data_IF_503005455834
#
_entry.id   IF_503005455834
#
_cell.length_a   1.000
_cell.length_b   1.000
_cell.length_c   1.000
_cell.angle_alpha   90.00
_cell.angle_beta   90.00
_cell.angle_gamma   90.00
#
_symmetry.space_group_name_H-M   'P 1'
#
loop_
_entity.id
_entity.type
_entity.pdbx_description
1 polymer ?
#
# COMPACT_ATOMS: atom_id res chain seq x y z
N UNK A 1 14.69 -6.78 6.06
CA UNK A 1 13.62 -6.66 7.14
C UNK A 1 13.76 -8.26 7.77
N UNK A 2 13.79 -7.93 8.69
CA UNK A 2 13.35 -9.36 9.54
C UNK A 2 12.21 -9.06 10.60
N UNK A 3 11.07 -8.84 10.10
CA UNK A 3 10.09 -9.46 11.06
C UNK A 3 9.80 -10.43 11.90
N UNK A 4 9.85 -10.42 12.82
CA UNK A 4 10.01 -12.08 13.86
C UNK A 4 8.17 -12.64 13.09
N UNK A 5 8.59 -13.65 12.46
CA UNK A 5 7.85 -14.59 11.73
C UNK A 5 7.17 -15.74 12.85
N UNK A 6 6.35 -14.95 13.08
CA UNK A 6 4.72 -15.61 14.42
C UNK A 6 4.56 -16.97 13.69
N UNK A 7 5.54 -17.90 14.03
CA UNK A 7 5.28 -19.62 12.96
C UNK A 7 3.57 -19.96 13.77
N UNK A 8 3.40 -19.62 14.73
CA UNK A 8 2.08 -20.06 15.61
C UNK A 8 0.78 -19.90 14.65
N UNK A 9 1.24 -18.13 14.65
CA UNK A 9 0.05 -17.52 14.25
C UNK A 9 0.10 -17.93 12.51
N UNK A 10 0.82 -18.29 11.90
CA UNK A 10 0.69 -18.64 10.35
C UNK A 10 0.05 -20.00 10.28
N UNK A 11 0.55 -20.94 11.74
CA UNK A 11 -0.68 -22.15 11.60
C UNK A 11 -1.70 -22.06 11.47
N UNK A 12 -2.13 -21.48 12.45
CA UNK A 12 -3.47 -21.05 12.99
C UNK A 12 -4.28 -20.18 12.01
N UNK A 13 -3.40 -19.41 11.26
CA UNK A 13 -4.31 -18.40 10.02
C UNK A 13 -4.51 -19.53 8.99
N UNK A 14 -3.23 -20.68 8.62
CA UNK A 14 -3.47 -21.42 7.56
C UNK A 14 -4.52 -22.46 7.73
N UNK A 15 -4.55 -22.71 8.72
CA UNK A 15 -6.04 -23.96 9.15
C UNK A 15 -6.72 -23.56 9.21
N UNK A 16 -7.37 -21.70 9.61
CA UNK A 16 -8.52 -20.86 9.52
C UNK A 16 -9.19 -20.92 8.02
N UNK A 17 -7.86 -20.29 7.37
CA UNK A 17 -8.11 -20.43 5.53
C UNK A 17 -8.21 -21.69 5.11
N UNK A 18 -7.87 -22.99 5.22
CA UNK A 18 -7.92 -23.88 4.83
C UNK A 18 -6.30 -24.21 3.63
N UNK A 19 -5.69 -23.12 3.99
CA UNK A 19 -4.45 -23.27 3.30
C UNK A 19 -3.09 -23.87 3.97
N UNK A 20 -3.84 -24.90 4.91
CA UNK A 20 -2.64 -25.79 6.17
C UNK A 20 -1.81 -26.62 4.97
N UNK A 21 -2.17 -27.25 4.13
CA UNK A 21 -2.31 -28.76 3.18
C UNK A 21 -0.93 -27.86 2.38
N UNK A 22 -1.26 -26.98 1.48
CA UNK A 22 -0.22 -26.40 0.26
C UNK A 22 0.60 -25.74 1.18
N UNK A 23 0.57 -25.04 2.35
CA UNK A 23 2.03 -24.63 2.73
C UNK A 23 2.73 -25.60 3.48
N UNK A 24 2.44 -26.90 4.23
CA UNK A 24 3.11 -28.11 4.50
C UNK A 24 3.54 -28.65 3.14
N UNK A 25 3.19 -29.20 2.35
CA UNK A 25 3.72 -29.74 1.43
C UNK A 25 4.88 -29.14 0.49
N UNK A 26 4.49 -27.98 0.21
CA UNK A 26 4.98 -26.74 -0.29
C UNK A 26 7.02 -26.56 0.37
N UNK A 27 6.27 -26.52 2.31
CA UNK A 27 7.55 -26.37 2.41
C UNK A 27 8.53 -27.72 2.63
N UNK A 28 7.81 -29.03 2.66
CA UNK A 28 8.37 -30.44 2.85
C UNK A 28 9.23 -30.59 1.16
N UNK A 29 8.26 -30.15 0.13
CA UNK A 29 8.91 -30.36 -1.24
C UNK A 29 9.84 -29.19 -1.76
N UNK A 30 9.89 -28.11 -1.32
CA UNK A 30 11.09 -27.24 -1.60
C UNK A 30 11.96 -26.78 -0.77
N UNK A 31 11.82 -27.07 0.65
CA UNK A 31 12.83 -26.65 1.75
C UNK A 31 12.08 -25.51 2.37
N UNK A 32 13.18 -24.76 3.24
CA UNK A 32 13.06 -23.43 4.17
C UNK A 32 13.85 -22.76 3.97
N UNK A 33 14.79 -22.09 2.78
CA UNK A 33 15.54 -21.28 2.19
C UNK A 33 14.64 -20.14 1.91
N UNK A 34 14.98 -18.93 1.74
CA UNK A 34 14.11 -17.94 1.65
C UNK A 34 13.32 -17.70 0.48
N UNK A 35 13.93 -18.03 -1.25
CA UNK A 35 13.51 -18.77 -1.90
C UNK A 35 12.53 -19.55 -1.74
N UNK A 36 12.61 -21.02 -1.55
CA UNK A 36 11.38 -21.56 -1.03
C UNK A 36 10.17 -21.17 -0.47
N UNK A 37 10.72 -20.32 0.56
CA UNK A 37 9.35 -19.82 1.37
C UNK A 37 8.64 -18.76 0.78
N UNK A 38 9.08 -17.87 -0.57
CA UNK A 38 8.79 -17.24 -1.26
C UNK A 38 7.63 -17.66 -2.01
N UNK A 39 7.95 -18.72 -2.75
CA UNK A 39 7.20 -19.55 -3.60
C UNK A 39 6.35 -19.92 -2.63
N UNK A 40 6.17 -20.85 -1.98
CA UNK A 40 5.36 -21.31 -1.20
C UNK A 40 3.83 -20.15 -0.31
N UNK A 41 4.55 -19.37 0.14
CA UNK A 41 3.70 -17.91 -0.14
C UNK A 41 2.51 -17.62 -0.96
N UNK A 42 3.73 -17.78 -2.42
CA UNK A 42 2.73 -17.78 -3.44
C UNK A 42 1.83 -18.55 -4.15
N UNK A 43 2.11 -20.00 -3.78
CA UNK A 43 1.03 -21.44 -3.32
C UNK A 43 -0.34 -21.19 -3.35
N UNK A 44 0.21 -20.80 -1.37
CA UNK A 44 -0.73 -20.08 -0.45
C UNK A 44 -1.72 -19.19 -0.68
N UNK A 45 -1.08 -18.36 -1.31
CA UNK A 45 -1.88 -17.21 -1.41
C UNK A 45 -2.71 -17.32 -3.16
N UNK A 46 -2.03 -17.87 -3.62
CA UNK A 46 -2.81 -18.50 -4.84
C UNK A 46 -4.47 -19.45 -4.53
N UNK A 47 -4.42 -19.97 -3.77
CA UNK A 47 -5.18 -20.89 -3.10
C UNK A 47 -6.05 -20.08 -2.13
N UNK A 48 -5.61 -19.08 -1.29
CA UNK A 48 -6.24 -18.24 -0.87
C UNK A 48 -7.36 -17.00 -1.95
N UNK A 49 -6.95 -16.66 -2.62
CA UNK A 49 -7.27 -16.17 -3.76
C UNK A 49 -8.17 -16.74 -4.45
N UNK A 50 -8.23 -17.54 -5.15
CA UNK A 50 -9.57 -19.13 -5.34
C UNK A 50 -10.75 -19.15 -4.62
N UNK A 51 -10.62 -18.89 -2.62
CA UNK A 51 -11.56 -18.96 -2.22
C UNK A 51 -12.06 -17.59 -1.70
N UNK A 52 -11.52 -16.60 -1.61
CA UNK A 52 -11.68 -15.16 -1.96
C UNK A 52 -12.70 -14.35 -3.05
N UNK A 53 -12.49 -15.40 -4.03
CA UNK A 53 -13.37 -14.98 -5.14
C UNK A 53 -15.03 -15.68 -5.36
N UNK A 54 -14.84 -17.26 -4.70
CA UNK A 54 -16.23 -17.89 -4.12
C UNK A 54 -16.93 -17.17 -3.11
N UNK A 55 -16.01 -16.50 -2.11
CA UNK A 55 -16.72 -15.72 -0.87
C UNK A 55 -17.50 -14.49 -1.00
N UNK A 56 -16.74 -13.98 -2.28
CA UNK A 56 -17.36 -12.78 -2.64
C UNK A 56 -18.12 -12.30 -3.72
N UNK A 57 -18.43 -13.37 -4.59
CA UNK A 57 -18.74 -13.50 -5.53
C UNK A 57 -20.60 -13.14 -5.52
N UNK A 58 -21.05 -13.75 -4.28
CA UNK A 58 -22.99 -12.87 -4.17
C UNK A 58 -22.55 -11.48 -4.18
N UNK A 59 -21.69 -11.15 -2.94
CA UNK A 59 -21.60 -9.36 -2.14
C UNK A 59 -21.02 -8.58 -3.66
N UNK A 60 -20.31 -8.76 -4.57
CA UNK A 60 -19.87 -8.14 -5.70
C UNK A 60 -21.46 -8.51 -6.77
N UNK A 61 -21.90 -9.06 -6.83
CA UNK A 61 -23.35 -9.10 -7.26
C UNK A 61 -23.75 -8.48 -6.90
N UNK A 62 -24.60 -8.06 -5.69
CA UNK A 62 -25.28 -7.28 -4.99
C UNK A 62 -24.86 -5.79 -5.07
N UNK A 63 -23.82 -5.51 -4.74
CA UNK A 63 -22.85 -4.25 -5.08
C UNK A 63 -23.21 -3.65 -5.97
N UNK A 64 -22.55 -4.34 -7.17
CA UNK A 64 -23.41 -4.37 -8.72
C UNK A 64 -24.55 -3.80 -8.90
N UNK A 65 -25.89 -4.57 -8.36
CA UNK A 65 -27.01 -4.26 -8.15
C UNK A 65 -27.82 -3.28 -7.82
N UNK A 66 -26.71 -2.97 -7.04
CA UNK A 66 -27.18 -1.88 -5.90
C UNK A 66 -26.80 0.16 -6.41
N UNK A 67 -25.61 -0.50 -7.23
CA UNK A 67 -24.63 0.53 -7.68
C UNK A 67 -25.28 2.11 -8.53
N UNK A 68 -25.16 2.68 -7.19
CA UNK A 68 -25.35 4.29 -7.81
C UNK A 68 -24.34 4.60 -8.69
N UNK A 69 -25.05 5.92 -9.83
CA UNK A 69 -23.79 6.91 -10.44
C UNK A 69 -23.59 8.26 -9.53
N UNK A 70 -23.00 8.87 -9.42
CA UNK A 70 -21.93 9.37 -9.08
C UNK A 70 -21.23 10.37 -9.87
N UNK A 71 -21.17 11.97 -9.54
CA UNK A 71 -20.24 12.80 -10.42
C UNK A 71 -18.78 12.56 -9.98
N UNK A 72 -18.11 12.13 -11.07
CA UNK A 72 -16.91 11.76 -9.92
C UNK A 72 -15.70 13.16 -10.32
N UNK A 73 -15.21 13.56 -9.89
CA UNK A 73 -14.25 14.78 -9.55
C UNK A 73 -12.67 14.75 -9.43
N UNK A 74 -11.95 15.04 -9.89
CA UNK A 74 -10.81 14.99 -9.86
C UNK A 74 -10.11 15.92 -8.71
N UNK A 75 -9.06 15.99 -7.94
CA UNK A 75 -8.82 17.18 -7.11
C UNK A 75 -7.34 16.56 -6.80
N UNK A 76 -6.95 17.80 -6.12
CA UNK A 76 -5.39 18.53 -6.29
C UNK A 76 -5.22 18.06 -5.07
N UNK A 77 -5.87 17.62 -4.28
CA UNK A 77 -5.14 17.36 -2.67
C UNK A 77 -4.40 16.01 -2.64
N UNK A 78 -3.49 16.12 -1.43
CA UNK A 78 -2.21 14.74 -1.31
C UNK A 78 -2.54 14.53 -0.03
N UNK A 79 -3.01 13.28 0.32
CA UNK A 79 -3.37 12.43 1.98
C UNK A 79 -2.08 12.11 1.78
N UNK A 80 -1.53 12.45 3.06
CA UNK A 80 -0.16 11.53 4.19
C UNK A 80 -1.14 11.26 5.23
N UNK A 81 -0.78 9.88 6.30
CA UNK A 81 -0.52 9.51 7.26
C UNK A 81 -0.18 9.73 8.17
N UNK A 82 0.16 9.91 9.48
CA UNK A 82 1.32 8.89 10.67
C UNK A 82 0.33 9.50 11.70
N UNK A 83 -0.66 8.40 12.27
CA UNK A 83 -1.04 8.47 13.21
C UNK A 83 -0.67 8.87 14.62
N UNK A 84 0.70 8.56 15.20
CA UNK A 84 1.15 9.38 16.12
C UNK A 84 1.40 10.91 15.65
N UNK A 85 0.99 11.58 14.97
CA UNK A 85 1.73 12.70 14.86
C UNK A 85 3.03 12.76 13.77
N UNK A 86 3.10 13.72 12.87
CA UNK A 86 4.43 14.04 12.64
C UNK A 86 5.53 14.29 13.24
N UNK A 87 5.56 14.58 14.39
CA UNK A 87 6.78 15.09 15.35
C UNK A 87 7.17 13.87 16.40
N UNK A 88 6.18 13.51 16.17
CA UNK A 88 6.40 11.89 17.04
C UNK A 88 7.06 10.70 15.91
N UNK A 89 7.19 10.92 14.51
CA UNK A 89 7.89 10.09 13.14
C UNK A 89 9.31 9.91 13.34
N UNK A 90 9.74 8.64 13.19
CA UNK A 90 11.35 8.61 12.77
C UNK A 90 11.58 10.09 11.87
N UNK A 91 12.97 10.55 12.31
CA UNK A 91 13.69 11.26 10.94
C UNK A 91 12.94 11.67 9.82
N UNK A 92 13.60 9.71 9.37
CA UNK A 92 13.23 9.53 8.10
C UNK A 92 11.94 10.21 7.09
N UNK A 93 11.17 10.31 8.08
CA UNK A 93 9.74 9.66 7.66
C UNK A 93 9.49 11.67 7.69
N UNK A 94 9.98 12.40 8.63
CA UNK A 94 9.72 13.34 8.60
C UNK A 94 10.60 13.98 7.14
N UNK A 95 11.42 13.57 6.85
CA UNK A 95 11.81 13.79 5.85
C UNK A 95 11.42 13.38 4.37
N UNK A 96 10.75 12.35 4.55
CA UNK A 96 9.81 11.91 3.26
C UNK A 96 8.36 13.03 3.34
N UNK A 97 8.22 13.49 4.23
CA UNK A 97 6.94 13.99 4.12
C UNK A 97 7.43 15.47 3.76
N UNK A 98 8.55 16.08 4.09
CA UNK A 98 9.41 17.58 3.61
C UNK A 98 9.79 17.41 2.22
N UNK A 99 9.86 16.48 2.08
CA UNK A 99 10.20 16.46 0.49
C UNK A 99 9.16 16.02 -0.51
N UNK A 100 7.95 15.59 -0.16
CA UNK A 100 6.73 16.00 -0.63
C UNK A 100 5.92 17.56 -0.84
N UNK A 101 6.15 18.24 0.18
CA UNK A 101 5.66 19.34 0.83
C UNK A 101 6.64 20.31 -0.32
N UNK A 102 7.61 20.51 -0.36
CA UNK A 102 8.82 21.06 -1.02
C UNK A 102 8.59 20.86 -2.18
N UNK A 103 8.54 19.41 -2.55
CA UNK A 103 8.29 19.48 -4.84
C UNK A 103 6.69 19.33 -4.80
N UNK A 104 5.83 19.12 -4.30
CA UNK A 104 4.29 19.75 -4.80
C UNK A 104 3.45 20.35 -3.99
N UNK A 105 4.33 21.76 -4.65
CA UNK A 105 4.09 23.43 -3.97
C UNK A 105 2.09 23.19 -4.39
N UNK A 106 1.96 22.94 -5.58
CA UNK A 106 0.64 23.37 -6.09
C UNK A 106 -0.55 22.37 -5.70
N UNK A 107 0.10 21.59 -4.76
CA UNK A 107 -1.31 20.58 -3.95
C UNK A 107 -1.50 21.00 -2.45
N UNK A 108 -2.45 20.37 -2.31
CA UNK A 108 -3.03 20.80 -0.69
C UNK A 108 -2.88 19.53 0.02
N UNK A 109 -1.66 19.42 0.68
CA UNK A 109 -0.89 18.50 1.44
C UNK A 109 -1.43 18.54 2.90
N UNK A 110 -2.70 17.40 3.06
CA UNK A 110 -3.34 16.79 4.27
C UNK A 110 -2.29 15.94 5.40
N UNK A 111 -2.18 16.06 6.43
CA UNK A 111 -1.30 15.24 7.00
C UNK A 111 -2.71 14.91 8.27
N UNK A 112 -3.31 12.90 8.00
CA UNK A 112 -4.00 12.79 8.92
C UNK A 112 -3.40 12.11 10.18
N UNK A 113 -4.21 12.28 11.02
CA UNK A 113 -3.28 11.61 12.68
C UNK A 113 -4.21 11.28 13.15
N UNK A 114 -4.31 10.61 14.16
CA UNK A 114 -5.19 9.51 15.22
C UNK A 114 -6.24 10.90 15.68
N UNK A 115 -5.56 12.04 16.05
CA UNK A 115 -6.71 13.19 16.39
C UNK A 115 -7.59 13.76 15.11
N UNK A 116 -7.03 13.72 14.30
CA UNK A 116 -7.63 14.85 13.02
C UNK A 116 -8.41 14.09 11.87
N UNK A 117 -8.34 12.56 11.86
CA UNK A 117 -9.06 11.57 11.15
C UNK A 117 -10.62 11.93 10.60
N UNK A 118 -11.53 12.15 11.94
CA UNK A 118 -12.35 11.88 12.47
C UNK A 118 -13.11 13.05 11.89
N UNK A 119 -12.27 14.48 11.69
CA UNK A 119 -12.85 15.04 10.92
C UNK A 119 -13.06 14.55 9.45
N UNK A 120 -13.01 13.93 8.31
CA UNK A 120 -12.42 13.91 7.18
C UNK A 120 -13.87 13.12 6.74
N UNK A 121 -13.62 11.53 7.95
CA UNK A 121 -13.56 10.05 7.53
C UNK A 121 -15.14 9.62 8.65
N UNK A 122 -15.74 9.25 8.44
CA UNK A 122 -16.73 8.14 9.17
C UNK A 122 -16.64 6.59 8.97
N UNK A 123 -16.45 6.10 9.96
CA UNK A 123 -15.88 4.34 10.09
C UNK A 123 -17.13 3.86 10.81
N UNK A 124 -18.08 2.50 9.92
CA UNK A 124 -18.87 1.59 10.79
C UNK A 124 -18.42 1.66 12.64
N UNK A 125 -19.48 1.56 13.18
CA UNK A 125 -18.78 1.45 14.49
C UNK A 125 -18.13 -0.04 14.68
N UNK A 126 -18.69 -1.37 13.78
CA UNK A 126 -17.35 -2.36 14.02
C UNK A 126 -16.69 -2.37 13.36
N UNK A 127 -15.66 -0.77 12.85
CA UNK A 127 -14.30 -0.81 12.63
C UNK A 127 -13.76 -0.41 13.48
N UNK A 128 -14.18 0.68 13.78
CA UNK A 128 -13.92 1.56 15.60
C UNK A 128 -13.47 0.47 16.49
N UNK A 129 -14.51 0.23 16.69
CA UNK A 129 -14.19 -1.36 17.95
C UNK A 129 -13.52 -2.06 17.97
N UNK A 130 -13.27 -2.79 15.97
CA UNK A 130 -12.19 -3.83 16.32
C UNK A 130 -10.46 -2.80 16.35
N UNK A 131 -10.83 -1.60 15.55
CA UNK A 131 -9.38 -1.15 15.53
C UNK A 131 -8.91 -1.19 17.26
N UNK A 132 -9.71 -0.63 17.91
CA UNK A 132 -9.64 0.07 19.38
C UNK A 132 -9.33 -1.69 19.86
N UNK A 133 -10.21 -2.84 19.93
CA UNK A 133 -9.18 -3.86 20.10
C UNK A 133 -8.08 -4.59 20.08
N UNK A 134 -7.49 -3.59 18.57
CA UNK A 134 -6.47 -4.02 18.54
C UNK A 134 -6.34 -5.43 17.18
N UNK A 135 -7.49 -5.61 16.59
CA UNK A 135 -8.10 -6.60 15.71
C UNK A 135 -7.74 -5.96 14.56
N UNK A 136 -7.87 -4.98 14.01
CA UNK A 136 -7.59 -4.09 13.29
C UNK A 136 -6.10 -3.74 13.95
N UNK A 137 -5.23 -3.49 12.94
CA UNK A 137 -3.93 -3.05 13.14
C UNK A 137 -3.78 -1.57 12.61
N UNK A 138 -3.10 -0.98 13.12
CA UNK A 138 -2.73 0.31 12.15
C UNK A 138 -2.26 0.39 10.72
N UNK A 139 -1.65 -0.54 10.36
CA UNK A 139 -2.08 -0.43 8.84
C UNK A 139 -2.90 -0.73 8.24
N UNK A 140 -4.11 -1.88 8.89
CA UNK A 140 -4.69 -1.93 8.01
C UNK A 140 -6.29 -1.03 8.48
N UNK A 141 -6.08 -0.40 8.90
CA UNK A 141 -6.90 0.90 9.65
C UNK A 141 -6.42 1.89 8.73
N UNK A 142 -5.01 2.04 8.11
CA UNK A 142 -4.69 3.00 7.10
C UNK A 142 -5.20 2.51 5.84
N UNK A 143 -5.51 1.28 5.69
CA UNK A 143 -6.11 0.93 4.38
C UNK A 143 -7.60 1.41 3.82
N UNK A 144 -8.22 1.26 5.37
CA UNK A 144 -9.74 1.93 5.09
C UNK A 144 -9.86 3.57 4.72
N UNK A 145 -8.98 3.72 5.72
CA UNK A 145 -9.04 5.81 6.01
C UNK A 145 -8.44 6.06 4.39
N UNK A 146 -7.41 5.31 3.94
CA UNK A 146 -7.03 5.71 2.52
C UNK A 146 -7.99 5.28 1.35
N UNK A 147 -8.76 4.49 1.51
CA UNK A 147 -10.21 4.01 0.38
C UNK A 147 -11.14 5.61 0.77
N UNK A 148 -11.38 5.77 1.99
CA UNK A 148 -12.42 6.43 2.54
C UNK A 148 -12.17 7.70 1.90
N UNK A 149 -10.97 8.59 1.83
CA UNK A 149 -10.73 9.61 1.42
C UNK A 149 -10.66 9.80 0.37
N UNK A 150 -9.83 8.78 -0.65
CA UNK A 150 -9.81 8.87 -2.33
C UNK A 150 -11.59 8.80 -2.70
N UNK A 151 -12.09 8.24 -2.18
CA UNK A 151 -13.78 7.88 -2.61
C UNK A 151 -14.26 8.75 -2.48
N UNK A 152 -14.39 9.41 -1.34
CA UNK A 152 -14.81 10.77 -0.82
C UNK A 152 -14.05 12.14 -1.50
N UNK A 153 -13.23 12.37 -1.33
CA UNK A 153 -12.31 13.43 -1.97
C UNK A 153 -11.75 13.24 -3.17
N UNK A 154 -10.90 12.46 -3.27
CA UNK A 154 -10.41 11.69 -4.24
C UNK A 154 -8.89 12.94 -4.41
N UNK A 155 -8.39 12.70 -4.99
CA UNK A 155 -6.54 13.39 -5.12
C UNK A 155 -5.78 12.08 -4.86
N UNK A 156 -4.81 12.28 -4.17
CA UNK A 156 -3.68 11.33 -4.35
C UNK A 156 -3.44 10.76 -2.89
N UNK A 157 -3.27 9.65 -2.41
CA UNK A 157 -2.63 9.05 -1.15
C UNK A 157 -1.37 9.30 -1.70
N UNK A 158 -0.21 8.97 -0.77
CA UNK A 158 1.54 9.21 -0.69
C UNK A 158 1.30 8.48 1.01
N UNK A 159 1.76 7.33 0.93
CA UNK A 159 2.44 6.85 2.20
C UNK A 159 3.43 7.56 2.95
N UNK A 160 3.61 8.01 3.98
CA UNK A 160 4.70 9.22 4.82
C UNK A 160 5.77 8.30 5.07
N UNK A 161 6.64 7.63 3.93
CA UNK A 161 7.71 7.01 4.06
C UNK A 161 8.12 7.31 2.47
N UNK A 162 7.46 7.85 1.61
CA UNK A 162 7.55 8.03 0.12
C UNK A 162 8.77 9.12 -0.21
N UNK A 163 10.09 9.20 -0.20
CA UNK A 163 10.99 10.21 -0.89
C UNK A 163 10.18 10.69 -2.30
N UNK A 164 10.27 12.26 -2.23
CA UNK A 164 10.15 12.75 -3.38
C UNK A 164 10.90 13.98 -3.80
N UNK A 165 11.61 13.46 -4.86
CA UNK A 165 13.28 13.53 -5.57
C UNK A 165 12.69 15.23 -6.72
N UNK A 166 11.48 15.37 -7.13
CA UNK A 166 11.38 16.29 -8.39
C UNK A 166 10.02 16.56 -8.65
N UNK A 167 10.19 18.13 -8.29
CA UNK A 167 8.73 19.21 -8.72
C UNK A 167 7.85 18.73 -9.90
N UNK A 168 8.60 18.29 -10.97
CA UNK A 168 8.69 17.48 -12.09
C UNK A 168 8.03 16.34 -12.28
N UNK A 169 6.55 16.11 -11.68
CA UNK A 169 5.91 14.90 -11.76
C UNK A 169 5.01 14.99 -12.93
N UNK A 170 4.99 13.42 -13.97
CA UNK A 170 4.41 13.25 -14.85
C UNK A 170 2.65 13.55 -14.26
N UNK A 171 1.78 13.56 -15.15
CA UNK A 171 0.47 14.12 -15.07
C UNK A 171 -0.48 12.82 -14.84
N UNK A 172 0.07 11.49 -15.39
CA UNK A 172 -0.14 10.12 -15.03
C UNK A 172 -0.42 9.99 -14.05
N UNK A 173 0.35 10.22 -13.13
CA UNK A 173 0.82 9.88 -11.57
C UNK A 173 -0.15 10.86 -10.61
N UNK A 174 -0.37 12.28 -10.77
CA UNK A 174 -1.05 12.80 -10.04
C UNK A 174 -2.38 13.30 -10.55
N UNK A 175 -2.59 13.23 -12.11
CA UNK A 175 -4.03 14.08 -12.37
C UNK A 175 -4.48 13.10 -13.50
N UNK A 176 -4.95 11.69 -12.78
CA UNK A 176 -5.32 10.56 -13.59
C UNK A 176 -6.88 10.17 -12.97
N UNK A 177 -7.92 9.50 -13.81
CA UNK A 177 -8.81 9.14 -12.85
C UNK A 177 -8.55 8.27 -12.17
N UNK A 178 -7.68 7.29 -12.22
CA UNK A 178 -7.08 6.17 -11.15
C UNK A 178 -5.03 6.20 -11.71
N UNK A 179 -4.32 5.98 -10.70
CA UNK A 179 -3.18 5.58 -10.98
C UNK A 179 -3.25 4.34 -9.42
N UNK A 180 -2.13 3.73 -9.79
CA UNK A 180 -1.45 2.78 -8.34
C UNK A 180 -0.01 1.83 -9.63
N UNK A 181 0.48 2.11 -8.82
CA UNK A 181 2.04 1.26 -9.31
C UNK A 181 1.71 -0.28 -9.91
N UNK A 182 2.23 -0.82 -10.42
CA UNK A 182 1.74 -1.76 -10.62
C UNK A 182 2.80 -2.99 -10.95
N UNK A 183 2.78 -4.59 -10.50
CA UNK A 183 3.72 -5.57 -10.53
C UNK A 183 3.83 -5.95 -12.49
N UNK A 184 4.56 -5.27 -13.68
CA UNK A 184 4.34 -5.48 -14.76
C UNK A 184 4.59 -6.92 -15.22
N UNK A 185 5.87 -7.83 -14.36
CA UNK A 185 6.55 -9.22 -14.87
C UNK A 185 7.08 -9.48 -13.78
N UNK A 186 6.80 -10.81 -13.33
CA UNK A 186 5.87 -11.48 -14.36
C UNK A 186 4.08 -11.61 -14.11
N UNK A 187 3.46 -11.12 -14.23
CA UNK A 187 1.93 -10.70 -14.05
C UNK A 187 1.38 -12.30 -13.94
N UNK A 188 1.57 -13.11 -14.86
CA UNK A 188 0.99 -14.41 -14.50
C UNK A 188 1.25 -15.27 -13.39
N UNK A 189 2.77 -15.30 -12.84
CA UNK A 189 3.10 -15.82 -11.10
C UNK A 189 2.65 -15.20 -10.20
N UNK A 190 1.56 -13.79 -10.70
CA UNK A 190 1.48 -13.38 -9.02
C UNK A 190 0.56 -12.44 -9.31
N UNK A 191 -0.67 -12.81 -7.99
CA UNK A 191 -1.91 -12.79 -7.38
C UNK A 191 -2.09 -11.39 -7.14
N UNK A 192 -1.13 -10.41 -6.84
CA UNK A 192 -0.94 -9.31 -6.60
C UNK A 192 -0.71 -8.31 -7.76
N UNK A 193 -0.90 -7.36 -8.16
CA UNK A 193 -0.98 -6.53 -9.20
C UNK A 193 -0.50 -5.18 -9.11
N UNK A 194 -0.66 -4.62 -7.73
CA UNK A 194 -0.18 -3.36 -7.37
C UNK A 194 0.20 -2.94 -6.25
N UNK A 195 0.66 -1.77 -5.59
CA UNK A 195 1.17 -1.66 -4.43
C UNK A 195 0.09 -0.02 -3.91
N UNK A 196 0.10 -0.29 -2.95
CA UNK A 196 -1.27 0.72 -2.37
C UNK A 196 -0.57 2.38 -1.51
N UNK A 197 0.51 2.59 -1.97
CA UNK A 197 1.56 3.48 -0.94
C UNK A 197 1.49 4.50 -1.73
N UNK A 198 0.99 4.39 -3.23
CA UNK A 198 0.69 5.73 -3.79
C UNK A 198 -0.39 5.22 -4.70
N UNK A 199 -1.41 6.06 -4.22
CA UNK A 199 -2.95 5.70 -5.48
C UNK A 199 -3.48 7.52 -5.81
N UNK A 200 -3.35 7.75 -6.68
CA UNK A 200 -4.23 8.96 -7.14
C UNK A 200 -5.70 8.63 -7.56
N UNK A 201 -6.95 9.00 -7.12
CA UNK A 201 -7.89 8.89 -7.77
C UNK A 201 -8.64 10.25 -7.76
N UNK A 202 -9.54 10.10 -8.97
CA UNK A 202 -11.33 10.66 -8.79
C UNK A 202 -12.18 10.40 -7.61
N UNK A 203 -13.01 11.17 -6.90
CA UNK A 203 -13.94 10.61 -6.40
C UNK A 203 -15.36 9.73 -7.06
N UNK A 204 -15.08 8.43 -6.07
CA UNK A 204 -16.13 7.39 -6.61
C UNK A 204 -15.59 6.50 -7.49
N UNK A 205 -14.33 6.60 -7.89
CA UNK A 205 -13.48 5.66 -8.67
C UNK A 205 -14.11 4.01 -8.44
N UNK A 206 -14.87 2.94 -9.39
CA UNK A 206 -15.15 2.27 -9.48
C UNK A 206 -14.47 0.82 -8.69
N UNK A 207 -12.51 0.53 -9.03
CA UNK A 207 -12.21 -0.25 -8.36
C UNK A 207 -11.76 0.38 -6.99
N UNK A 208 -11.84 1.53 -6.62
CA UNK A 208 -11.57 1.91 -5.22
C UNK A 208 -13.10 1.66 -4.22
N UNK A 209 -14.24 1.67 -4.58
CA UNK A 209 -15.31 2.11 -4.34
C UNK A 209 -15.37 0.49 -4.47
N UNK A 210 -15.32 -0.84 -4.71
CA UNK A 210 -15.37 -1.87 -4.36
C UNK A 210 -14.81 -2.58 -3.86
N UNK A 211 -13.43 -2.21 -4.19
CA UNK A 211 -12.05 -2.53 -2.88
C UNK A 211 -12.66 -2.13 -1.36
N UNK A 212 -13.58 -0.79 -1.30
CA UNK A 212 -13.49 -0.51 0.39
C UNK A 212 -14.95 -1.12 0.41
N UNK A 213 -15.81 -1.34 -0.30
CA UNK A 213 -16.79 -2.39 -0.24
C UNK A 213 -16.63 -4.09 0.48
N UNK A 214 -15.57 -4.70 -0.02
CA UNK A 214 -15.10 -5.59 0.07
C UNK A 214 -14.49 -5.74 1.29
N UNK A 215 -13.70 -4.96 1.34
CA UNK A 215 -13.10 -4.67 2.72
C UNK A 215 -14.02 -4.20 4.18
N UNK A 216 -14.75 -3.39 3.94
CA UNK A 216 -15.51 -3.47 5.09
C UNK A 216 -16.52 -4.80 5.34
N UNK A 217 -16.94 -5.78 4.04
CA UNK A 217 -17.56 -7.14 4.25
C UNK A 217 -17.41 -7.67 5.22
N UNK A 218 -15.44 -7.86 4.81
CA UNK A 218 -14.65 -8.76 5.14
C UNK A 218 -14.41 -8.48 6.79
N UNK A 219 -14.15 -7.01 7.29
CA UNK A 219 -13.95 -6.66 8.62
C UNK A 219 -15.01 -6.98 9.15
N UNK A 220 -16.23 -6.60 8.68
CA UNK A 220 -17.84 -7.24 9.53
C UNK A 220 -18.28 -8.28 9.89
N UNK A 221 -17.25 -9.75 9.10
CA UNK A 221 -17.23 -10.95 8.92
C UNK A 221 -16.45 -11.53 10.15
N UNK A 222 -14.96 -10.99 9.46
CA UNK A 222 -13.60 -11.38 10.30
C UNK A 222 -12.94 -11.01 11.39
N UNK A 223 -12.82 -11.39 12.47
CA UNK A 223 -11.55 -10.88 13.77
C UNK A 223 -10.34 -11.40 13.27
N UNK A 224 -9.72 -11.66 12.52
CA UNK A 224 -8.45 -11.76 12.17
C UNK A 224 -7.94 -11.34 10.36
N UNK A 225 -6.74 -11.65 10.25
CA UNK A 225 -6.66 -10.82 9.04
C UNK A 225 -5.79 -12.79 8.51
N UNK A 226 -6.74 -12.75 6.75
CA UNK A 226 -6.22 -13.57 6.29
C UNK A 226 -4.94 -13.67 5.33
N UNK A 227 -4.50 -12.44 5.10
CA UNK A 227 -3.43 -12.45 4.58
C UNK A 227 -2.94 -10.96 4.93
N UNK A 228 -1.44 -10.64 5.38
CA UNK A 228 -1.37 -9.07 5.19
C UNK A 228 -1.98 -7.95 4.37
N UNK A 229 -1.68 -8.93 2.98
CA UNK A 229 -2.08 -8.08 1.77
C UNK A 229 -3.36 -7.92 1.26
N UNK A 230 -4.19 -8.07 1.99
CA UNK A 230 -5.73 -8.39 2.17
C UNK A 230 -6.09 -6.97 1.16
N UNK A 231 -5.90 -5.69 1.33
CA UNK A 231 -6.36 -4.51 0.56
C UNK A 231 -6.26 -5.39 -0.96
N UNK A 232 -4.89 -5.94 -1.13
CA UNK A 232 -4.32 -6.06 -2.81
C UNK A 232 -5.30 -7.23 -2.95
N UNK A 233 -5.67 -7.88 -2.70
CA UNK A 233 -6.46 -9.14 -2.65
C UNK A 233 -7.95 -8.75 -3.15
N UNK A 234 -8.55 -7.74 -2.14
CA UNK A 234 -9.57 -7.22 -3.06
C UNK A 234 -9.64 -6.56 -3.80
N UNK A 235 -8.30 -5.45 -3.67
CA UNK A 235 -8.23 -4.72 -5.35
C UNK A 235 -8.24 -5.88 -7.02
N UNK A 236 -7.69 -7.19 -6.19
CA UNK A 236 -7.46 -7.95 -7.89
C UNK A 236 -8.46 -8.11 -7.88
N UNK A 237 -9.82 -8.78 -6.94
CA UNK A 237 -11.27 -8.59 -7.39
C UNK A 237 -11.72 -7.55 -8.07
N UNK A 238 -11.79 -6.46 -7.59
CA UNK A 238 -12.25 -4.77 -7.99
C UNK A 238 -11.50 -5.17 -9.69
N UNK A 239 -10.08 -5.32 -10.13
CA UNK A 239 -9.69 -5.64 -11.73
C UNK A 239 -10.51 -6.46 -12.01
N UNK A 240 -10.59 -7.75 -11.68
CA UNK A 240 -11.43 -8.54 -12.37
C UNK A 240 -13.04 -8.22 -12.43
N UNK A 241 -13.09 -7.62 -11.81
CA UNK A 241 -14.62 -6.85 -11.73
C UNK A 241 -15.00 -5.89 -13.29
N UNK A 242 -13.93 -5.16 -13.57
CA UNK A 242 -13.94 -3.70 -14.06
C UNK A 242 -12.82 -3.78 -14.62
N UNK A 243 -12.34 -5.12 -15.56
CA UNK A 243 -11.54 -5.18 -16.62
C UNK A 243 -10.98 -3.76 -17.79
N UNK A 244 -12.22 -3.35 -18.21
CA UNK A 244 -11.94 -1.81 -19.10
C UNK A 244 -11.36 -1.00 -18.19
N UNK A 245 -11.89 -0.84 -17.10
CA UNK A 245 -11.32 0.33 -16.24
C UNK A 245 -10.08 0.39 -15.85
N UNK A 246 -10.04 -1.15 -15.55
CA UNK A 246 -8.19 -1.52 -15.48
C UNK A 246 -7.40 -0.88 -16.27
N UNK A 247 -7.79 -1.18 -17.46
CA UNK A 247 -7.34 -1.20 -18.85
C UNK A 247 -6.55 0.60 -18.95
N UNK A 248 -7.31 1.63 -18.85
CA UNK A 248 -7.04 3.10 -18.61
C UNK A 248 -6.03 3.18 -17.53
N UNK A 249 -5.41 2.74 -16.77
CA UNK A 249 -4.19 3.14 -15.68
C UNK A 249 -2.85 2.59 -16.32
N UNK A 250 -2.53 3.85 -15.99
CA UNK A 250 -1.09 3.52 -17.05
C UNK A 250 -0.46 2.45 -16.07
N UNK A 251 0.58 1.76 -16.89
CA UNK A 251 1.05 0.55 -16.55
C UNK A 251 2.51 1.06 -15.61
N UNK A 252 2.61 1.73 -14.60
CA UNK A 252 4.10 2.00 -14.34
C UNK A 252 4.46 1.09 -13.05
N UNK A 253 5.67 0.23 -13.03
CA UNK A 253 6.62 -0.40 -12.57
C UNK A 253 6.42 0.05 -10.88
N UNK A 254 5.73 -0.85 -9.67
CA UNK A 254 5.90 -0.55 -8.69
C UNK A 254 7.73 -0.99 -8.02
N UNK A 255 8.48 -1.72 -9.37
CA UNK A 255 10.10 -2.24 -8.76
C UNK A 255 10.79 -0.95 -8.30
N UNK A 256 10.41 0.55 -9.30
CA UNK A 256 11.66 1.14 -9.83
C UNK A 256 11.71 2.01 -7.97
N UNK A 257 10.55 2.41 -7.70
CA UNK A 257 10.38 3.21 -6.40
C UNK A 257 11.19 2.53 -5.48
N UNK A 258 11.23 1.15 -5.19
CA UNK A 258 11.94 0.38 -4.28
C UNK A 258 13.74 0.59 -4.71
N UNK A 259 14.49 1.08 -5.51
CA UNK A 259 15.49 0.38 -6.11
C UNK A 259 16.14 1.63 -5.02
N UNK A 260 16.46 3.06 -4.56
CA UNK A 260 16.83 3.46 -3.47
C UNK A 260 16.83 2.97 -2.33
N UNK A 261 15.67 2.19 -1.64
CA UNK A 261 15.43 1.42 -0.47
C UNK A 261 16.61 0.55 -0.17
N UNK A 262 16.99 -0.63 -1.55
CA UNK A 262 17.20 -1.67 -1.74
C UNK A 262 19.21 -1.21 -1.31
N UNK A 263 19.40 -0.31 -2.22
CA UNK A 263 20.27 0.19 -1.85
C UNK A 263 20.83 1.44 -0.75
N UNK A 264 19.51 1.68 0.49
CA UNK A 264 19.75 3.31 1.25
C UNK A 264 21.21 3.06 2.16
N UNK A 265 21.83 2.77 2.59
CA UNK A 265 22.89 2.44 3.13
C UNK A 265 24.18 2.10 2.52
N UNK A 266 24.02 1.80 1.18
CA UNK A 266 25.57 1.49 0.47
C UNK A 266 26.02 2.89 0.42
N UNK A 267 27.27 3.06 0.28
CA UNK A 267 28.21 4.12 -0.34
C UNK A 267 27.69 5.44 -1.63
N UNK A 268 27.51 6.52 -1.12
CA UNK A 268 26.78 7.58 -1.87
C UNK A 268 27.47 7.59 -3.47
N UNK A 269 27.18 7.30 -4.46
CA UNK A 269 27.39 7.69 -5.67
C UNK A 269 26.88 8.76 -6.09
N UNK A 270 27.68 10.13 -6.86
CA UNK A 270 26.68 11.37 -7.36
C UNK A 270 26.29 10.77 -8.87
N UNK A 271 26.81 10.17 -9.51
CA UNK A 271 26.22 9.58 -10.66
C UNK A 271 25.46 8.93 -10.65
N UNK A 272 25.50 7.65 -9.64
CA UNK A 272 23.97 6.78 -9.28
C UNK A 272 22.78 7.83 -8.80
N UNK A 273 23.17 8.52 -8.23
CA UNK A 273 21.82 9.47 -7.71
C UNK A 273 21.37 10.11 -8.47
N UNK A 274 21.91 10.87 -9.50
CA UNK A 274 21.80 11.77 -10.31
C UNK A 274 20.57 10.87 -11.72
N UNK A 275 21.20 9.73 -11.59
CA UNK A 275 20.85 8.51 -12.72
C UNK A 275 19.73 7.65 -11.82
N UNK A 276 19.45 7.40 -10.92
CA UNK A 276 18.23 7.23 -9.98
C UNK A 276 16.82 8.01 -10.45
N UNK A 277 17.63 9.36 -9.95
CA UNK A 277 16.28 10.19 -9.77
C UNK A 277 15.68 10.56 -10.82
N UNK A 278 16.43 10.15 -12.48
CA UNK A 278 16.01 9.90 -13.35
C UNK A 278 14.66 9.06 -14.11
N UNK A 279 14.73 7.93 -12.44
CA UNK A 279 13.81 6.86 -12.88
C UNK A 279 12.47 7.14 -12.13
N UNK A 280 12.23 7.69 -11.15
CA UNK A 280 11.12 8.12 -10.75
C UNK A 280 11.08 8.95 -10.13
N UNK A 281 10.15 9.86 -9.76
CA UNK A 281 10.22 11.10 -8.81
C UNK A 281 9.88 10.53 -7.25
N UNK A 282 9.05 9.52 -6.90
CA UNK A 282 8.69 9.53 -5.88
C UNK A 282 9.61 7.54 -5.78
N UNK A 283 10.00 7.69 -4.32
CA UNK A 283 11.05 6.59 -3.67
C UNK A 283 10.31 5.91 -2.10
N UNK A 284 9.93 5.01 -2.22
CA UNK A 284 9.33 4.28 -1.32
C UNK A 284 10.47 3.59 -0.56
N UNK A 285 10.71 4.42 0.72
CA UNK A 285 11.49 4.05 1.45
C UNK A 285 11.23 3.27 3.20
N UNK A 286 11.79 3.14 4.17
CA UNK A 286 11.10 2.19 5.33
C UNK A 286 12.16 3.14 6.45
N UNK A 287 11.39 2.94 7.58
CA UNK A 287 12.26 3.53 9.06
C UNK A 287 12.39 2.32 9.71
N UNK A 288 12.10 1.14 9.02
CA UNK A 288 12.17 -0.29 9.99
C UNK A 288 13.83 -1.49 9.56
N UNK A 289 14.98 -0.59 10.21
CA UNK A 289 16.14 -0.86 10.05
C UNK A 289 16.95 -1.27 11.88
N UNK A 290 18.40 -1.88 11.31
CA UNK A 290 18.59 -1.52 12.17
C UNK A 290 19.53 -0.23 12.46
N UNK A 291 19.58 0.34 14.08
CA UNK A 291 20.30 2.19 13.94
C UNK A 291 21.70 1.76 13.75
N UNK A 292 22.58 0.57 13.67
CA UNK A 292 23.72 0.48 13.46
C UNK A 292 24.43 0.86 12.03
N UNK A 293 23.10 0.79 11.13
CA UNK A 293 23.24 1.16 9.98
C UNK A 293 23.25 2.42 9.81
N UNK A 294 22.28 3.56 10.35
CA UNK A 294 22.38 4.73 10.15
C UNK A 294 23.24 5.70 10.90
N UNK A 295 24.57 5.37 11.48
CA UNK A 295 25.89 5.34 11.77
C UNK A 295 26.65 5.82 10.67
N UNK A 296 26.41 4.83 9.58
CA UNK A 296 27.77 4.14 8.74
C UNK A 296 27.18 5.81 7.63
N UNK A 297 28.14 6.21 7.75
CA UNK A 297 28.74 7.60 6.69
C UNK A 297 28.94 7.90 5.70
N UNK A 298 28.40 8.74 4.50
CA UNK A 298 28.83 8.40 3.33
C UNK A 298 27.87 7.81 2.57
N UNK A 299 26.87 7.45 3.10
CA UNK A 299 25.77 6.59 2.19
C UNK A 299 24.07 7.48 1.91
N UNK A 300 23.65 6.64 1.15
CA UNK A 300 22.51 7.50 0.43
C UNK A 300 21.06 7.59 1.09
N UNK A 301 21.26 7.26 2.53
CA UNK A 301 20.29 7.37 3.62
C UNK A 301 21.19 8.44 4.38
N UNK A 302 22.54 8.95 4.54
CA UNK A 302 22.82 10.24 5.13
C UNK A 302 22.78 11.78 4.00
N UNK A 303 23.02 11.49 2.68
CA UNK A 303 22.82 12.51 1.65
C UNK A 303 21.30 12.60 2.10
N UNK A 304 20.27 11.51 1.86
CA UNK A 304 18.57 12.61 2.05
C UNK A 304 18.70 13.18 3.64
N UNK A 305 19.34 12.66 4.58
CA UNK A 305 19.22 13.10 5.90
C UNK A 305 19.77 14.59 6.35
N UNK A 306 20.98 14.64 5.16
CA UNK A 306 21.52 15.93 5.30
C UNK A 306 20.58 17.09 4.62
N UNK A 307 19.94 16.80 4.11
CA UNK A 307 18.88 18.18 3.20
C UNK A 307 17.94 18.67 4.13
N UNK A 308 17.76 18.33 5.60
CA UNK A 308 17.23 18.90 6.82
C UNK A 308 17.59 19.79 6.72
N UNK A 309 19.12 20.52 6.96
CA UNK A 309 19.86 21.50 7.40
C UNK A 309 20.16 22.25 6.73
N UNK A 310 19.12 23.03 6.13
CA UNK A 310 18.60 24.46 5.28
C UNK A 310 17.76 25.42 5.86
#
# INVERSE_FOLDING_TARGET
>A
MKKKINKKEILLTSLKNRTFFPLTMGTIFLGRDRKALELVRLIVRYKLMKKLRKENAPIIKEFLSTRKSFEKKRSNKVWICWMQGLENAPELVQQCVSSIQENLPDRDIVLITEENYSQYVEFPEYIVEKYTKGIISSTHFSDLLRLELLTRYGGTWIDSTVYCTSSNIPDYMLDSNLFVFQGLKPIDGHVMQISNWFITSETHNELLELTKHLLYKYWEKFDYVKDYFIFHLMFQLAIETYPEGWKEVFPASNTLPHILLLNLFDDFNQTWWDNLLLTTPFHKLTYKFDESETMKDGTYYKKIMKELIK
#
